data_IF_628116173372
#
_entry.id   IF_628116173372
#
_cell.length_a   1.000
_cell.length_b   1.000
_cell.length_c   1.000
_cell.angle_alpha   90.00
_cell.angle_beta   90.00
_cell.angle_gamma   90.00
#
_symmetry.space_group_name_H-M   'P 1'
#
loop_
_entity.id
_entity.type
_entity.pdbx_description
1 polymer ?
#
# COMPACT_ATOMS: atom_id res chain seq x y z
N UNK A 1 34.69 -23.61 -7.24
CA UNK A 1 34.09 -22.67 -6.16
C UNK A 1 35.26 -23.27 -4.96
N UNK A 2 35.44 -22.40 -4.16
CA UNK A 2 35.66 -22.20 -3.06
C UNK A 2 35.43 -23.33 -1.84
N UNK A 3 35.55 -24.13 -0.72
CA UNK A 3 35.33 -24.88 -0.06
C UNK A 3 33.90 -24.03 0.86
N UNK A 4 34.14 -22.72 0.83
CA UNK A 4 33.23 -21.87 1.62
C UNK A 4 32.45 -21.48 1.01
N UNK A 5 32.24 -21.17 -0.34
CA UNK A 5 31.36 -21.26 -1.35
C UNK A 5 30.43 -22.36 -1.46
N UNK A 6 30.83 -23.74 -1.29
CA UNK A 6 29.83 -25.05 -0.83
C UNK A 6 29.05 -24.73 0.50
N UNK A 7 29.28 -24.26 1.05
CA UNK A 7 28.93 -24.30 2.72
C UNK A 7 27.78 -23.10 2.73
N UNK A 8 28.18 -22.19 1.86
CA UNK A 8 27.13 -20.92 1.85
C UNK A 8 26.10 -21.28 1.23
N UNK A 9 26.32 -22.29 0.03
CA UNK A 9 25.40 -22.30 -0.89
C UNK A 9 24.26 -23.48 -0.16
N UNK A 10 24.81 -24.72 0.83
CA UNK A 10 24.30 -25.48 0.97
C UNK A 10 23.54 -24.79 2.53
N UNK A 11 23.62 -23.45 3.24
CA UNK A 11 22.74 -22.98 3.86
C UNK A 11 21.84 -22.27 3.71
N UNK A 12 21.84 -21.59 2.26
CA UNK A 12 20.58 -20.86 1.45
C UNK A 12 19.86 -21.87 1.07
N UNK A 13 19.97 -23.20 0.75
CA UNK A 13 19.01 -24.04 0.39
C UNK A 13 18.39 -24.62 1.83
N UNK A 14 18.73 -24.99 2.59
CA UNK A 14 18.38 -25.20 3.82
C UNK A 14 17.77 -24.22 4.55
N UNK A 15 18.02 -23.28 4.66
CA UNK A 15 17.13 -22.06 4.87
C UNK A 15 15.99 -21.03 3.59
N UNK A 16 16.18 -22.13 2.79
CA UNK A 16 15.37 -21.16 1.60
C UNK A 16 13.73 -20.60 1.78
N UNK A 17 13.07 -21.35 2.25
CA UNK A 17 11.82 -21.37 2.49
C UNK A 17 11.54 -19.71 3.59
N UNK A 18 12.56 -19.56 4.38
CA UNK A 18 12.64 -18.18 5.74
C UNK A 18 12.86 -17.65 4.64
N UNK A 19 14.25 -17.73 3.70
CA UNK A 19 14.92 -16.71 2.69
C UNK A 19 13.55 -16.22 2.31
N UNK A 20 12.98 -16.84 1.69
CA UNK A 20 11.80 -16.51 0.55
C UNK A 20 10.59 -15.79 1.36
N UNK A 21 10.32 -16.13 2.53
CA UNK A 21 9.48 -15.55 3.29
C UNK A 21 9.85 -14.18 3.49
N UNK A 22 11.32 -14.44 4.32
CA UNK A 22 11.86 -12.52 4.55
C UNK A 22 11.94 -12.10 2.77
N UNK A 23 11.89 -12.24 2.18
CA UNK A 23 12.00 -11.51 0.72
C UNK A 23 10.52 -11.29 0.20
N UNK A 24 9.56 -11.72 0.80
CA UNK A 24 8.30 -11.52 -0.10
C UNK A 24 7.39 -10.53 1.00
N UNK A 25 7.98 -10.22 2.59
CA UNK A 25 7.83 -9.27 3.66
C UNK A 25 9.01 -8.33 3.39
N UNK A 26 9.57 -8.04 2.53
CA UNK A 26 10.50 -6.93 1.93
C UNK A 26 9.53 -6.14 1.15
N UNK A 27 8.94 -6.86 0.31
CA UNK A 27 7.99 -6.33 -0.99
C UNK A 27 6.65 -5.64 0.08
N UNK A 28 6.40 -6.07 1.18
CA UNK A 28 5.42 -5.56 1.63
C UNK A 28 5.78 -4.21 2.68
N UNK A 29 7.04 -4.25 3.58
CA UNK A 29 7.79 -3.44 3.67
C UNK A 29 7.73 -2.08 2.70
N UNK A 30 8.12 -2.19 1.29
CA UNK A 30 8.47 -1.32 0.35
C UNK A 30 7.20 -0.84 -0.17
N UNK A 31 6.09 -0.98 0.03
CA UNK A 31 4.77 -0.64 -0.24
C UNK A 31 4.15 -0.04 0.88
N UNK A 32 4.22 -0.28 2.28
CA UNK A 32 3.93 0.46 3.24
C UNK A 32 4.57 1.82 3.16
N UNK A 33 5.88 1.80 3.07
CA UNK A 33 6.90 2.57 3.14
C UNK A 33 6.06 3.61 2.07
N UNK A 34 5.53 3.37 0.77
CA UNK A 34 4.88 4.35 -0.54
C UNK A 34 3.79 4.74 0.12
N UNK A 35 3.08 4.05 1.08
CA UNK A 35 1.83 4.46 0.96
C UNK A 35 2.58 5.80 2.52
N UNK A 36 2.93 5.53 3.65
CA UNK A 36 3.58 5.81 4.07
C UNK A 36 4.16 7.89 3.28
N UNK A 37 4.85 7.42 2.38
CA UNK A 37 5.15 8.33 1.44
C UNK A 37 3.95 9.50 1.01
N UNK A 38 3.02 8.80 0.35
CA UNK A 38 1.97 9.09 -0.77
C UNK A 38 1.07 10.03 0.55
N UNK A 39 1.01 9.22 2.15
CA UNK A 39 0.60 10.07 3.18
C UNK A 39 0.87 11.16 3.61
N UNK A 40 2.24 11.50 3.68
CA UNK A 40 2.91 12.41 3.93
C UNK A 40 2.74 13.25 2.83
N UNK A 41 3.04 13.29 1.65
CA UNK A 41 2.35 14.00 0.53
C UNK A 41 0.79 14.54 1.25
N UNK A 42 -0.06 14.08 1.58
CA UNK A 42 -1.53 14.67 1.60
C UNK A 42 -1.36 15.54 2.93
N UNK A 43 -0.62 14.89 3.95
CA UNK A 43 -0.40 15.78 4.87
C UNK A 43 0.22 17.31 4.75
N UNK A 44 1.18 17.40 4.02
CA UNK A 44 2.12 18.29 3.87
C UNK A 44 1.63 18.61 2.44
N UNK A 45 0.26 18.41 2.06
CA UNK A 45 0.22 18.94 0.97
C UNK A 45 -0.71 20.73 0.85
N UNK A 46 -0.14 21.24 -0.49
CA UNK A 46 -0.38 22.83 -0.57
C UNK A 46 -1.19 23.02 -1.50
N UNK A 47 -1.80 23.91 -0.71
CA UNK A 47 -3.14 24.40 -2.40
C UNK A 47 -2.39 25.71 -2.92
N UNK A 48 -2.81 25.21 -4.68
CA UNK A 48 -2.37 26.05 -5.09
C UNK A 48 -3.49 27.24 -5.75
N UNK A 49 -3.19 28.09 -7.05
CA UNK A 49 -4.50 28.62 -7.47
C UNK A 49 -5.16 28.04 -8.26
N UNK A 50 -4.70 27.07 -8.66
CA UNK A 50 -5.76 25.94 -9.81
C UNK A 50 -6.17 24.98 -8.97
N UNK A 51 -7.52 25.15 -7.82
CA UNK A 51 -7.64 24.02 -7.48
C UNK A 51 -8.52 22.86 -8.32
N UNK A 52 -8.78 22.45 -9.38
CA UNK A 52 -8.83 21.06 -10.04
C UNK A 52 -8.17 20.64 -10.26
N UNK A 53 -6.54 21.11 -10.58
CA UNK A 53 -5.05 20.20 -10.36
C UNK A 53 -5.25 19.95 -8.91
N UNK A 54 -5.21 20.91 -7.83
CA UNK A 54 -5.18 20.25 -6.04
C UNK A 54 -5.90 19.16 -6.19
N UNK A 55 -7.35 19.01 -6.60
CA UNK A 55 -8.21 18.23 -6.44
C UNK A 55 -7.97 16.37 -7.02
N UNK A 56 -7.30 16.61 -8.08
CA UNK A 56 -6.74 15.51 -9.22
C UNK A 56 -5.74 14.76 -8.37
N UNK A 57 -4.76 16.07 -7.81
CA UNK A 57 -3.20 15.72 -7.17
C UNK A 57 -3.43 14.68 -5.78
N UNK A 58 -4.65 15.07 -5.29
CA UNK A 58 -4.81 14.89 -4.02
C UNK A 58 -5.69 13.11 -4.12
N UNK A 59 -6.50 13.33 -5.04
CA UNK A 59 -7.23 11.68 -5.59
C UNK A 59 -6.14 10.94 -5.79
N UNK A 60 -5.44 11.38 -6.41
CA UNK A 60 -3.58 10.22 -7.06
C UNK A 60 -3.26 10.15 -6.03
N UNK A 61 -2.92 10.82 -4.78
CA UNK A 61 -2.29 10.40 -3.92
C UNK A 61 -3.49 9.45 -2.78
N UNK A 62 -4.71 9.77 -2.64
CA UNK A 62 -5.51 9.00 -2.03
C UNK A 62 -5.41 7.44 -2.61
N UNK A 63 -5.84 7.31 -4.06
CA UNK A 63 -6.08 6.28 -4.82
C UNK A 63 -4.56 5.45 -4.57
N UNK A 64 -3.88 5.72 -4.67
CA UNK A 64 -1.88 5.37 -4.61
C UNK A 64 -1.89 4.67 -3.51
N UNK A 65 -3.05 5.51 -1.89
CA UNK A 65 -2.78 4.45 -0.96
C UNK A 65 -3.51 3.61 -0.92
N UNK A 66 -4.46 3.68 -1.07
CA UNK A 66 -5.56 2.91 -0.95
C UNK A 66 -5.59 1.78 -1.55
N UNK A 67 -4.89 1.76 -3.22
CA UNK A 67 -4.70 0.65 -4.15
C UNK A 67 -3.68 0.04 -3.41
N UNK A 68 -2.65 0.47 -3.08
CA UNK A 68 -1.13 0.40 -2.51
C UNK A 68 -1.38 -0.85 -0.89
N UNK A 69 -2.57 -0.12 -0.34
CA UNK A 69 -2.90 -0.81 0.96
C UNK A 69 -3.47 -2.36 0.60
N UNK A 70 -4.70 -2.19 -0.25
CA UNK A 70 -5.36 -3.81 -0.36
C UNK A 70 -4.70 -4.52 -1.34
N UNK A 71 -3.42 -3.83 -1.56
CA UNK A 71 -2.56 -5.41 -2.29
C UNK A 71 -1.89 -5.77 -1.08
N UNK A 72 -1.57 -5.49 0.00
CA UNK A 72 -1.04 -6.02 0.94
C UNK A 72 -1.95 -7.41 1.86
N UNK A 73 -3.20 -7.37 1.65
CA UNK A 73 -4.30 -8.38 2.16
C UNK A 73 -4.81 -8.45 0.86
N UNK A 74 -4.57 -8.65 -0.47
CA UNK A 74 -5.40 -9.09 -1.60
C UNK A 74 -4.48 -10.29 -2.67
N UNK A 75 -4.85 -11.28 -3.20
CA UNK A 75 -4.31 -12.51 -3.58
C UNK A 75 -3.45 -11.53 -5.20
N UNK A 76 -2.06 -11.71 -4.48
CA UNK A 76 -0.87 -11.19 -5.66
C UNK A 76 0.12 -11.52 -5.98
N UNK A 77 1.06 -11.91 -7.03
CA UNK A 77 1.73 -12.28 -7.23
C UNK A 77 2.81 -11.78 -7.05
N UNK A 78 3.76 -12.49 -5.73
CA UNK A 78 5.14 -11.85 -5.30
C UNK A 78 5.58 -11.40 -3.99
N UNK A 79 4.28 -11.07 -3.12
CA UNK A 79 4.45 -10.33 -1.92
C UNK A 79 3.65 -11.75 -1.05
N UNK A 80 3.61 -11.20 0.10
CA UNK A 80 3.00 -12.11 1.30
C UNK A 80 1.71 -11.73 1.44
N UNK A 81 0.47 -12.45 0.95
CA UNK A 81 -0.74 -11.72 1.35
C UNK A 81 -1.00 -11.46 3.24
N UNK A 82 -1.08 -10.18 3.85
CA UNK A 82 -1.26 -10.54 4.78
C UNK A 82 -2.49 -11.14 5.31
N UNK A 83 -2.63 -11.25 6.52
CA UNK A 83 -4.27 -12.07 6.61
C UNK A 83 -5.03 -10.57 7.84
N UNK A 84 -6.09 -10.98 7.64
CA UNK A 84 -6.72 -9.26 8.40
C UNK A 84 -6.22 -9.56 10.27
N UNK A 85 -6.32 -10.97 10.62
CA UNK A 85 -5.68 -11.08 12.03
C UNK A 85 -4.61 -10.51 12.41
N UNK A 86 -3.54 -10.32 11.54
CA UNK A 86 -2.64 -9.07 11.46
C UNK A 86 -2.84 -7.56 12.12
N UNK A 87 -4.42 -7.32 11.69
CA UNK A 87 -4.49 -6.45 12.54
C UNK A 87 -5.13 -5.90 13.85
N UNK A 88 -4.70 -5.35 14.56
CA UNK A 88 -5.13 -5.07 15.91
C UNK A 88 -6.56 -4.66 16.01
N UNK A 89 -7.05 -5.42 16.93
CA UNK A 89 -8.35 -4.66 17.77
C UNK A 89 -8.65 -3.52 17.24
N UNK A 90 -8.07 -2.70 18.10
CA UNK A 90 -8.27 -1.18 18.02
C UNK A 90 -8.05 -0.16 16.39
N UNK A 91 -7.79 -0.65 15.61
CA UNK A 91 -7.19 -0.55 14.24
C UNK A 91 -8.17 -1.19 12.81
N UNK A 92 -8.45 -2.23 13.41
CA UNK A 92 -9.90 -2.97 12.36
C UNK A 92 -10.81 -2.22 11.89
N UNK A 93 -11.81 -1.39 12.67
CA UNK A 93 -11.97 -0.59 11.90
C UNK A 93 -12.34 0.28 10.71
N UNK A 94 -10.53 0.82 11.16
CA UNK A 94 -10.12 1.54 9.81
C UNK A 94 -9.32 0.95 8.75
N UNK A 95 -8.87 -0.47 9.04
CA UNK A 95 -8.56 -1.33 8.35
C UNK A 95 -9.62 -1.83 7.22
N UNK A 96 -11.10 -2.32 7.90
CA UNK A 96 -12.30 -1.99 7.03
C UNK A 96 -12.50 -1.27 6.28
N UNK A 97 -12.58 -0.01 6.63
CA UNK A 97 -13.11 1.47 5.88
C UNK A 97 -11.92 1.40 4.56
N UNK A 98 -10.52 1.00 5.02
CA UNK A 98 -9.39 1.39 3.38
C UNK A 98 -9.75 0.44 2.56
N UNK A 99 -10.25 -1.47 2.82
CA UNK A 99 -10.16 -2.46 2.31
C UNK A 99 -11.59 -2.26 1.19
N UNK A 100 -13.01 -1.41 1.98
CA UNK A 100 -14.29 -1.38 1.64
C UNK A 100 -14.04 -0.15 -0.01
N UNK A 101 -13.23 1.23 0.67
CA UNK A 101 -12.85 2.19 -0.49
C UNK A 101 -12.46 1.49 -1.83
N UNK A 102 -11.28 0.67 -1.60
CA UNK A 102 -10.51 0.28 -2.64
C UNK A 102 -11.74 -1.28 -3.36
N UNK A 103 -12.39 -1.59 -2.83
CA UNK A 103 -13.38 -2.81 -3.37
C UNK A 103 -14.79 -1.32 -4.56
N UNK A 104 -14.94 -0.79 -3.62
CA UNK A 104 -16.27 0.49 -4.05
C UNK A 104 -15.93 1.37 -4.98
N UNK A 105 -14.92 1.62 -4.91
CA UNK A 105 -14.38 2.89 -5.54
C UNK A 105 -12.94 2.63 -6.82
N UNK A 106 -12.20 1.77 -6.23
CA UNK A 106 -10.98 1.68 -6.88
C UNK A 106 -10.45 0.14 -7.68
N UNK A 107 -11.47 -0.98 -7.52
CA UNK A 107 -11.29 -2.24 -8.21
C UNK A 107 -12.55 -2.89 -8.92
N UNK A 108 -13.28 -1.78 -9.38
CA UNK A 108 -14.38 -2.31 -10.41
C UNK A 108 -14.58 -1.20 -11.07
N UNK A 109 -14.14 -1.15 -12.56
CA UNK A 109 -14.23 -0.49 -13.69
C UNK A 109 -15.64 -0.28 -13.78
N UNK A 110 -16.53 -1.50 -13.39
CA UNK A 110 -18.31 -2.21 -13.74
C UNK A 110 -18.72 -0.99 -13.69
N UNK A 111 -19.62 -0.39 -12.24
CA UNK A 111 -20.02 0.48 -11.50
C UNK A 111 -18.76 1.88 -11.67
N UNK A 112 -19.36 2.64 -12.95
CA UNK A 112 -18.87 3.86 -13.15
C UNK A 112 -19.59 5.16 -12.40
N UNK A 113 -19.61 5.09 -11.14
CA UNK A 113 -20.72 5.51 -9.87
C UNK A 113 -19.80 6.89 -9.45
N UNK A 114 -18.58 6.57 -9.62
CA UNK A 114 -17.86 7.76 -8.46
C UNK A 114 -17.60 8.58 -9.59
N UNK A 115 -18.40 8.81 -10.81
CA UNK A 115 -17.74 9.71 -12.06
C UNK A 115 -18.79 10.17 -12.73
N UNK A 116 -19.79 9.10 -13.16
CA UNK A 116 -20.52 9.11 -14.29
C UNK A 116 -22.27 8.79 -13.31
N UNK A 117 -22.78 9.90 -13.51
CA UNK A 117 -24.43 9.29 -13.02
C UNK A 117 -25.53 9.61 -13.70
N UNK A 118 -25.25 9.96 -15.21
CA UNK A 118 -26.67 10.56 -15.93
C UNK A 118 -26.31 11.42 -17.17
N UNK A 119 -26.49 11.12 -18.32
CA UNK A 119 -26.42 11.41 -19.50
C UNK A 119 -27.48 12.44 -19.82
N UNK A 120 -27.38 13.90 -19.70
CA UNK A 120 -28.30 14.44 -19.98
C UNK A 120 -28.31 14.77 -21.97
N UNK A 121 -29.34 14.89 -22.58
CA UNK A 121 -29.61 14.81 -24.03
C UNK A 121 -30.48 16.03 -24.10
N UNK A 122 -29.58 17.49 -24.60
CA UNK A 122 -30.48 18.25 -25.32
C UNK A 122 -30.28 18.00 -26.54
N UNK A 123 -31.64 18.90 -27.53
CA UNK A 123 -31.67 18.57 -29.02
C UNK A 123 -31.71 20.49 -28.94
N UNK A 124 -31.00 21.20 -29.82
CA UNK A 124 -30.91 22.65 -29.78
C UNK A 124 -30.36 22.83 -31.32
N UNK A 125 -31.18 23.62 -32.09
CA UNK A 125 -31.14 23.86 -33.38
C UNK A 125 -30.25 22.77 -34.47
N UNK A 126 -31.27 21.71 -34.57
CA UNK A 126 -30.61 20.24 -35.11
C UNK A 126 -29.43 20.17 -34.71
N UNK A 127 -28.59 19.83 -33.45
CA UNK A 127 -27.99 19.80 -32.74
C UNK A 127 -28.53 18.42 -31.98
N UNK A 128 -28.08 17.15 -31.40
CA UNK A 128 -28.07 16.76 -30.18
C UNK A 128 -26.11 16.96 -29.08
N UNK A 129 -27.08 17.81 -27.86
CA UNK A 129 -26.27 18.58 -27.11
C UNK A 129 -25.88 17.38 -25.99
N UNK A 130 -24.71 16.45 -25.88
CA UNK A 130 -24.62 15.73 -24.52
C UNK A 130 -23.97 16.47 -23.44
N UNK A 131 -24.71 16.33 -22.39
CA UNK A 131 -24.13 17.05 -21.06
C UNK A 131 -24.04 15.55 -20.02
N UNK A 132 -23.31 15.37 -19.64
CA UNK A 132 -22.60 14.25 -18.87
C UNK A 132 -22.37 15.03 -17.58
N UNK A 133 -23.78 14.44 -16.76
CA UNK A 133 -23.34 14.76 -15.17
C UNK A 133 -23.01 14.30 -14.48
N UNK A 134 -21.49 14.88 -14.15
CA UNK A 134 -19.56 13.95 -13.29
C UNK A 134 -21.07 14.24 -12.06
N UNK A 135 -20.76 13.43 -11.40
CA UNK A 135 -20.42 13.48 -9.62
C UNK A 135 -19.39 13.06 -9.46
N UNK A 136 -18.58 13.86 -8.41
CA UNK A 136 -16.76 13.43 -8.35
C UNK A 136 -16.86 13.62 -6.81
N UNK A 137 -17.11 12.48 -5.90
CA UNK A 137 -16.43 11.82 -4.77
C UNK A 137 -15.54 12.14 -4.35
N UNK A 138 -14.85 13.20 -4.07
CA UNK A 138 -13.41 13.45 -3.41
C UNK A 138 -13.20 12.73 -2.14
N UNK A 139 -12.33 11.71 -2.16
CA UNK A 139 -11.74 11.97 -0.28
C UNK A 139 -10.82 12.98 0.19
N UNK A 140 -10.91 14.32 0.19
CA UNK A 140 -10.12 15.24 0.39
C UNK A 140 -9.79 15.06 1.85
N UNK A 141 -8.17 15.22 2.09
CA UNK A 141 -7.37 15.18 2.45
C UNK A 141 -6.68 14.13 3.14
N UNK A 142 -5.63 13.81 4.51
CA UNK A 142 -5.03 13.21 5.00
C UNK A 142 -6.22 12.27 6.12
N UNK A 143 -6.64 11.53 6.53
CA UNK A 143 -7.58 11.35 7.56
C UNK A 143 -6.89 10.73 8.70
N UNK A 144 -6.36 11.29 10.09
CA UNK A 144 -5.83 10.96 11.36
C UNK A 144 -5.87 9.46 11.46
N UNK A 145 -6.86 8.84 11.46
CA UNK A 145 -6.80 7.37 11.40
C UNK A 145 -6.02 6.79 11.10
N UNK A 146 -5.70 6.83 10.24
CA UNK A 146 -4.91 6.54 9.00
C UNK A 146 -3.60 5.79 9.12
N UNK A 147 -2.54 7.15 10.33
CA UNK A 147 -1.42 6.62 10.53
C UNK A 147 -0.91 5.98 11.65
N UNK A 148 -1.62 6.10 12.42
CA UNK A 148 -1.44 4.78 13.11
C UNK A 148 -1.78 3.45 12.75
N UNK A 149 -2.50 3.48 11.54
CA UNK A 149 -2.53 1.51 11.25
C UNK A 149 -0.97 1.60 10.25
N UNK A 150 -0.80 2.59 9.40
CA UNK A 150 0.58 2.78 8.62
C UNK A 150 1.52 2.34 9.49
N UNK A 151 1.91 3.09 10.25
CA UNK A 151 3.49 2.80 11.20
C UNK A 151 3.16 1.52 12.02
N UNK A 152 1.54 1.40 12.59
CA UNK A 152 1.23 -0.36 12.86
C UNK A 152 2.26 -1.86 11.80
N UNK A 153 2.01 -1.18 10.91
CA UNK A 153 2.18 -2.18 9.78
C UNK A 153 3.64 -1.79 9.52
N UNK A 154 4.43 -1.02 9.35
CA UNK A 154 5.67 -0.43 9.01
C UNK A 154 6.78 -1.65 10.52
N UNK A 155 5.98 -1.39 11.47
CA UNK A 155 6.19 -1.97 12.79
C UNK A 155 6.20 -3.04 12.85
N UNK A 156 5.22 -4.07 12.67
CA UNK A 156 4.70 -5.44 12.47
C UNK A 156 5.76 -6.41 11.18
N UNK A 157 6.28 -5.25 10.16
CA UNK A 157 6.92 -6.30 9.18
C UNK A 157 8.34 -6.07 9.90
N UNK A 158 9.01 -5.04 10.31
CA UNK A 158 10.16 -4.92 10.84
C UNK A 158 10.82 -6.21 11.59
N UNK A 159 9.39 -5.92 12.51
CA UNK A 159 9.22 -7.18 13.51
C UNK A 159 9.80 -8.51 12.88
N UNK A 160 8.74 -8.16 12.03
CA UNK A 160 8.66 -10.06 11.29
C UNK A 160 10.19 -10.57 11.04
N UNK A 161 10.59 -9.23 9.72
CA UNK A 161 11.89 -9.32 9.34
C UNK A 161 12.81 -9.83 10.53
N UNK A 162 13.01 -9.09 11.81
CA UNK A 162 14.11 -8.88 12.37
C UNK A 162 13.82 -10.49 13.42
N UNK A 163 12.73 -10.62 13.65
CA UNK A 163 12.74 -12.17 14.31
C UNK A 163 12.93 -13.59 13.43
N UNK A 164 12.70 -13.60 11.71
CA UNK A 164 13.74 -14.45 10.99
C UNK A 164 14.95 -14.06 11.03
N UNK A 165 15.42 -13.02 10.85
CA UNK A 165 17.15 -12.99 10.97
C UNK A 165 17.77 -13.61 12.53
N UNK A 166 16.95 -13.10 13.67
CA UNK A 166 17.68 -13.26 14.68
C UNK A 166 17.74 -15.03 15.17
N UNK A 167 16.57 -15.89 14.02
CA UNK A 167 16.56 -17.25 14.34
C UNK A 167 17.35 -17.75 13.33
N UNK A 168 17.38 -17.31 12.13
CA UNK A 168 18.71 -17.66 11.24
C UNK A 168 20.36 -17.49 12.16
N UNK A 169 20.38 -16.57 12.53
CA UNK A 169 21.20 -16.24 13.34
C UNK A 169 21.87 -17.48 14.12
N UNK A 170 20.50 -17.47 15.16
CA UNK A 170 20.80 -18.79 16.26
C UNK A 170 20.54 -20.31 15.87
N UNK A 171 20.09 -20.63 14.70
CA UNK A 171 20.31 -21.76 14.58
C UNK A 171 21.50 -22.04 13.50
N UNK A 172 21.93 -21.25 12.51
CA UNK A 172 23.64 -21.05 11.79
C UNK A 172 24.82 -21.07 12.18
N UNK A 173 24.73 -20.22 13.71
CA UNK A 173 26.10 -19.38 14.09
C UNK A 173 26.54 -18.40 13.07
N UNK A 174 25.84 -17.84 12.65
CA UNK A 174 26.07 -17.01 11.64
C UNK A 174 25.64 -15.85 11.44
N UNK A 175 25.82 -14.36 11.76
CA UNK A 175 25.06 -13.39 12.23
C UNK A 175 24.56 -13.23 10.38
N UNK A 176 23.04 -13.12 10.38
CA UNK A 176 22.59 -12.16 9.66
C UNK A 176 21.71 -10.76 9.92
N UNK A 177 21.75 -9.99 9.20
CA UNK A 177 21.78 -8.84 9.22
C UNK A 177 20.91 -8.30 8.03
N UNK A 178 20.00 -7.71 8.38
CA UNK A 178 19.34 -6.36 7.15
C UNK A 178 20.04 -5.23 7.38
N UNK A 179 21.15 -4.77 5.48
CA UNK A 179 21.55 -3.81 5.61
C UNK A 179 21.26 -2.24 6.12
N UNK A 180 22.04 -1.69 7.08
CA UNK A 180 21.56 -0.25 7.58
C UNK A 180 22.02 0.68 6.45
N UNK A 181 20.91 1.59 6.31
CA UNK A 181 20.56 2.66 5.26
C UNK A 181 19.75 4.12 6.43
N UNK A 182 19.89 4.91 5.78
CA UNK A 182 19.38 6.16 6.14
C UNK A 182 18.14 5.58 6.27
N UNK A 183 17.16 6.01 7.02
CA UNK A 183 15.59 6.07 6.81
C UNK A 183 15.39 7.26 6.10
N UNK A 184 14.47 7.00 5.27
CA UNK A 184 13.61 7.95 4.81
C UNK A 184 12.67 9.22 5.46
N UNK A 185 12.88 10.74 5.59
CA UNK A 185 11.95 11.33 6.47
C UNK A 185 10.81 11.08 6.80
N UNK A 186 9.69 9.87 5.80
CA UNK A 186 8.36 9.95 5.93
C UNK A 186 8.33 8.46 6.87
N UNK A 187 9.39 7.84 6.95
CA UNK A 187 9.15 6.60 7.87
C UNK A 187 8.97 6.97 9.71
#
# INVERSE_FOLDING_TARGET
MNKNDKEIEAIKEKYHNQIEKMGKMILNMYAVSNIRFWYSCLKNFRKSDDQARDLFEMEAFVTSIIVSYGRLFGKGSGSSKLEDDVIRPDLRSVHEKLINLRHAKYAHHGELSAFYKDLQLEYIDNTFIINPKIEIEFCLGAPKEWEPLFEYLSNYMYDFIHNILNKLTEETGIQWKFPHGPAPSWI
#
